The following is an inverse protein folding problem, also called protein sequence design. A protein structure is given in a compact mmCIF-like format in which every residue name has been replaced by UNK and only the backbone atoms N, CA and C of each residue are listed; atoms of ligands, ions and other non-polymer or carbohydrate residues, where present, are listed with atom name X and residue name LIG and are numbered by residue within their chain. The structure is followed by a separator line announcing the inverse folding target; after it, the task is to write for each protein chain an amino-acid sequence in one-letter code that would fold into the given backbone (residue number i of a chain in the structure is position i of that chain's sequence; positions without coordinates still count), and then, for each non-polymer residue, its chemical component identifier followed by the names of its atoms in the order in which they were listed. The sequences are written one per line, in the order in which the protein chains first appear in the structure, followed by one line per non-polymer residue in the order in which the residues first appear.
data_IF_949727164353
#
_entry.id   IF_949727164353
#
_cell.length_a   1.000
_cell.length_b   1.000
_cell.length_c   1.000
_cell.angle_alpha   90.00
_cell.angle_beta   90.00
_cell.angle_gamma   90.00
#
_symmetry.space_group_name_H-M   'P 1'
#
loop_
_entity.id
_entity.type
_entity.pdbx_description
1 polymer ?
#
# COMPACT_ATOMS: atom_id res chain seq x y z
N UNK A 1 35.51 3.16 -0.33
CA UNK A 1 34.35 2.61 0.50
C UNK A 1 33.93 4.07 1.71
N UNK A 2 32.99 4.43 0.87
CA UNK A 2 32.12 5.74 1.40
C UNK A 2 30.71 5.91 -0.13
N UNK A 3 30.61 4.97 -0.55
CA UNK A 3 29.29 5.15 -1.16
C UNK A 3 27.97 4.94 0.01
N UNK A 4 27.37 5.80 0.46
CA UNK A 4 26.75 6.29 1.19
C UNK A 4 24.94 5.55 0.58
N UNK A 5 25.16 4.54 1.55
CA UNK A 5 23.88 3.42 0.94
C UNK A 5 22.70 4.47 0.73
N UNK A 6 22.15 5.77 1.25
CA UNK A 6 21.18 6.87 0.66
C UNK A 6 21.92 7.47 0.03
N UNK A 7 22.49 7.78 -0.94
CA UNK A 7 22.81 8.31 -2.13
C UNK A 7 21.21 8.76 -3.05
N UNK A 8 19.83 9.24 -2.49
CA UNK A 8 18.83 9.57 -2.94
C UNK A 8 18.90 10.16 -4.04
N UNK A 9 19.71 10.74 -4.34
CA UNK A 9 19.74 12.03 -6.23
C UNK A 9 19.68 10.85 -7.25
N UNK A 10 20.55 9.95 -7.29
CA UNK A 10 20.41 8.85 -8.26
C UNK A 10 18.71 7.93 -8.68
N UNK A 11 17.88 7.93 -7.69
CA UNK A 11 16.67 7.74 -7.36
C UNK A 11 15.23 8.27 -7.90
N UNK A 12 15.24 9.13 -8.68
CA UNK A 12 14.49 10.00 -9.03
C UNK A 12 13.11 9.16 -9.59
N UNK A 13 13.07 8.05 -9.86
CA UNK A 13 11.55 7.66 -10.24
C UNK A 13 10.88 6.64 -9.08
N UNK A 14 12.13 6.09 -8.11
CA UNK A 14 11.34 5.64 -6.86
C UNK A 14 10.66 6.71 -5.64
N UNK A 15 10.64 8.00 -5.90
CA UNK A 15 10.68 9.04 -4.93
C UNK A 15 9.16 8.94 -5.34
N UNK A 16 8.71 9.36 -6.72
CA UNK A 16 7.81 9.46 -7.08
C UNK A 16 6.70 8.28 -6.91
N UNK A 17 7.15 7.29 -7.23
CA UNK A 17 6.80 6.22 -6.78
C UNK A 17 6.24 5.79 -5.88
N UNK A 18 6.89 6.18 -4.42
CA UNK A 18 6.62 6.04 -2.79
C UNK A 18 5.60 7.36 -2.51
N UNK A 19 5.73 8.35 -2.93
CA UNK A 19 5.27 9.37 -2.91
C UNK A 19 3.57 8.99 -3.96
N UNK A 20 3.13 8.65 -5.10
CA UNK A 20 2.17 8.27 -4.80
C UNK A 20 1.05 7.06 -4.03
N UNK A 21 2.02 6.50 -3.89
CA UNK A 21 1.64 5.02 -2.90
C UNK A 21 1.31 5.69 -1.50
N UNK A 22 1.82 6.57 -0.99
CA UNK A 22 1.81 7.34 0.39
C UNK A 22 0.24 8.36 0.34
N UNK A 23 -0.10 9.05 -0.79
CA UNK A 23 -0.93 9.54 -1.56
C UNK A 23 -2.17 8.67 -1.28
N UNK A 24 -1.95 7.86 -2.14
CA UNK A 24 -2.95 6.43 -2.10
C UNK A 24 -3.85 6.08 -0.99
N UNK A 25 -2.56 5.49 -0.25
CA UNK A 25 -2.89 5.16 0.88
C UNK A 25 -3.49 5.94 2.01
N UNK A 26 -3.27 7.48 2.09
CA UNK A 26 -3.92 8.02 2.97
C UNK A 26 -4.97 8.30 2.49
N UNK A 27 -5.13 8.46 1.52
CA UNK A 27 -6.92 8.45 0.57
C UNK A 27 -7.54 6.94 1.21
N UNK A 28 -6.88 6.15 0.69
CA UNK A 28 -8.01 5.41 1.42
C UNK A 28 -8.47 4.74 2.70
N UNK A 29 -7.33 5.30 3.53
CA UNK A 29 -7.50 5.31 5.15
C UNK A 29 -8.68 6.18 5.66
N UNK A 30 -8.57 7.17 5.18
CA UNK A 30 -9.32 8.09 5.05
C UNK A 30 -10.72 7.76 4.60
N UNK A 31 -11.14 7.27 3.69
CA UNK A 31 -12.33 6.86 3.44
C UNK A 31 -12.93 5.64 4.18
N UNK A 32 -12.31 4.79 4.12
CA UNK A 32 -12.30 3.41 4.99
C UNK A 32 -12.54 3.76 6.30
N UNK A 33 -11.95 4.47 7.24
CA UNK A 33 -12.10 5.23 8.46
C UNK A 33 -13.39 6.17 8.03
N UNK A 34 -13.73 7.42 7.32
CA UNK A 34 -14.87 7.54 7.39
C UNK A 34 -16.32 6.55 7.07
N UNK A 35 -16.19 5.74 6.30
CA UNK A 35 -16.77 4.46 6.29
C UNK A 35 -17.05 3.84 7.65
N UNK A 36 -16.22 3.35 8.04
CA UNK A 36 -16.65 2.88 9.77
C UNK A 36 -17.21 3.26 10.95
N UNK A 37 -17.00 5.05 10.93
CA UNK A 37 -17.28 5.56 11.33
C UNK A 37 -19.13 6.13 11.03
N UNK A 38 -18.88 6.35 9.92
CA UNK A 38 -20.48 6.21 9.13
C UNK A 38 -21.38 4.81 9.65
N UNK A 39 -21.00 3.60 9.86
CA UNK A 39 -21.47 2.64 9.94
C UNK A 39 -21.84 2.86 11.66
N UNK A 40 -20.89 2.86 12.22
CA UNK A 40 -21.46 3.00 13.74
C UNK A 40 -22.24 4.00 13.94
N UNK A 41 -22.42 4.75 13.69
CA UNK A 41 -22.95 6.31 13.63
C UNK A 41 -24.99 5.68 13.30
N UNK A 42 -24.66 5.48 12.27
CA UNK A 42 -26.39 4.36 11.91
C UNK A 42 -26.47 3.35 12.44
N UNK A 43 -25.53 2.61 12.79
CA UNK A 43 -25.78 1.04 13.50
C UNK A 43 -26.63 1.29 14.50
N UNK A 44 -26.06 2.29 15.33
CA UNK A 44 -27.26 2.64 17.02
C UNK A 44 -28.09 3.18 16.85
N UNK A 45 -28.27 3.92 15.69
CA UNK A 45 -29.81 4.43 15.90
C UNK A 45 -30.98 3.42 15.22
N UNK A 46 -30.84 2.36 15.15
CA UNK A 46 -31.80 1.21 14.51
C UNK A 46 -32.35 1.55 13.49
N UNK A 47 -32.32 2.07 12.48
CA UNK A 47 -32.88 2.03 10.80
C UNK A 47 -31.86 2.71 9.89
N UNK A 48 -31.05 1.22 9.51
CA UNK A 48 -30.42 1.52 8.16
C UNK A 48 -31.23 1.15 7.35
N UNK A 49 -31.54 3.03 6.90
CA UNK A 49 -32.05 2.86 5.58
C UNK A 49 -31.57 2.84 4.22
N UNK A 50 -32.03 2.86 3.01
CA UNK A 50 -31.47 2.55 1.84
C UNK A 50 -30.53 3.38 1.58
N UNK A 51 -30.73 5.09 1.78
CA UNK A 51 -30.10 5.76 1.01
C UNK A 51 -28.21 5.78 2.09
N UNK A 52 -27.98 5.08 3.59
CA UNK A 52 -27.03 4.70 4.05
C UNK A 52 -26.66 3.86 3.64
N UNK A 53 -27.30 2.72 2.90
CA UNK A 53 -26.56 1.67 2.49
C UNK A 53 -25.57 1.69 1.04
N UNK A 54 -26.15 2.77 0.56
CA UNK A 54 -25.92 3.57 -1.18
C UNK A 54 -24.81 4.16 -0.91
N UNK A 55 -24.76 5.07 0.19
CA UNK A 55 -23.50 5.93 0.69
C UNK A 55 -22.26 4.97 1.23
N UNK A 56 -22.44 4.00 1.90
CA UNK A 56 -21.95 2.79 1.95
C UNK A 56 -21.46 2.24 1.22
N UNK A 57 -22.16 1.66 0.36
CA UNK A 57 -21.55 0.93 -0.86
C UNK A 57 -20.90 1.82 -2.03
N UNK A 58 -20.78 2.83 -1.81
CA UNK A 58 -20.12 3.84 -3.09
C UNK A 58 -18.71 4.45 -2.37
N UNK A 59 -18.68 4.48 -0.98
CA UNK A 59 -17.50 4.51 -0.44
C UNK A 59 -16.68 3.43 -0.90
N UNK A 60 -17.70 2.17 -0.46
CA UNK A 60 -15.85 1.17 -0.58
C UNK A 60 -15.83 0.59 -2.06
N UNK A 61 -17.29 1.25 -3.10
CA UNK A 61 -16.20 1.63 -4.08
C UNK A 61 -15.24 1.83 -4.96
N UNK A 62 -15.01 3.21 -4.09
CA UNK A 62 -14.55 3.89 -4.15
C UNK A 62 -12.94 3.49 -3.75
N UNK A 63 -12.83 2.51 -2.89
CA UNK A 63 -11.45 1.85 -2.07
C UNK A 63 -11.19 1.10 -2.74
N UNK A 64 -12.34 0.15 -3.61
CA UNK A 64 -11.50 -0.55 -4.54
C UNK A 64 -10.94 -0.59 -5.89
N UNK A 65 -11.71 0.80 -6.18
CA UNK A 65 -10.65 1.28 -7.50
C UNK A 65 -9.35 1.93 -6.79
N UNK A 66 -9.29 2.44 -5.65
CA UNK A 66 -7.61 2.82 -4.95
C UNK A 66 -6.97 1.44 -4.82
N UNK A 67 -7.32 0.55 -4.51
CA UNK A 67 -6.65 -0.94 -4.14
C UNK A 67 -5.98 -1.24 -5.93
N UNK A 68 -7.57 -1.34 -7.24
CA UNK A 68 -6.67 -1.67 -8.15
C UNK A 68 -5.34 -0.57 -8.47
N UNK A 69 -6.13 0.93 -8.40
CA UNK A 69 -4.88 1.64 -8.80
C UNK A 69 -3.48 1.60 -8.17
N UNK A 70 -3.77 0.99 -7.28
CA UNK A 70 -2.12 0.78 -6.15
C UNK A 70 -1.63 -0.23 -6.89
N UNK A 71 -2.41 -1.61 -7.29
CA UNK A 71 -1.73 -3.37 -8.03
C UNK A 71 -1.32 -2.19 -9.21
N UNK A 72 -2.08 -1.75 -10.29
CA UNK A 72 -1.51 -1.22 -11.50
C UNK A 72 -0.25 -0.66 -11.45
N UNK A 73 0.22 0.59 -10.28
CA UNK A 73 1.32 1.23 -10.11
C UNK A 73 2.52 -0.07 -9.47
N UNK A 74 2.24 -1.00 -8.62
CA UNK A 74 2.78 -1.46 -8.36
C UNK A 74 3.55 -2.54 -9.27
N UNK A 75 2.29 -3.14 -10.38
CA UNK A 75 2.87 -4.06 -11.35
C UNK A 75 3.65 -3.21 -12.30
N UNK A 76 3.51 -1.90 -12.99
CA UNK A 76 4.05 -0.81 -13.69
C UNK A 76 5.56 -1.04 -13.33
N UNK A 77 5.65 -0.50 -12.09
CA UNK A 77 6.85 -0.72 -11.18
C UNK A 77 7.87 -1.40 -11.17
N UNK A 78 7.31 -2.86 -11.10
CA UNK A 78 8.07 -4.22 -11.42
C UNK A 78 8.22 -4.43 -12.14
N UNK A 79 7.70 -3.88 -13.62
CA UNK A 79 8.21 -4.03 -14.98
C UNK A 79 9.24 -3.31 -15.02
N UNK A 80 9.38 -2.15 -14.90
CA UNK A 80 10.70 -1.33 -14.83
C UNK A 80 12.16 -1.76 -14.10
N UNK A 81 11.38 -2.65 -13.17
CA UNK A 81 12.71 -3.27 -12.37
C UNK A 81 13.35 -4.08 -12.84
N UNK A 82 12.35 -4.97 -13.34
CA UNK A 82 12.77 -6.21 -14.84
C UNK A 82 13.35 -5.75 -15.80
N UNK A 83 12.73 -5.00 -16.27
CA UNK A 83 13.78 -4.58 -17.88
C UNK A 83 15.22 -3.60 -17.31
N UNK A 84 15.26 -3.25 -15.96
CA UNK A 84 16.97 -2.36 -15.74
C UNK A 84 17.50 -3.81 -15.44
N UNK A 85 17.15 -4.82 -15.08
CA UNK A 85 17.91 -6.27 -14.61
C UNK A 85 19.44 -5.82 -13.12
N UNK A 86 18.92 -4.69 -13.17
CA UNK A 86 20.20 -4.08 -11.58
C UNK A 86 20.06 -4.75 -10.59
N UNK A 87 20.45 -5.75 -10.31
CA UNK A 87 20.77 -6.41 -8.52
C UNK A 87 20.30 -5.75 -7.51
N UNK A 88 21.44 -4.55 -8.04
CA UNK A 88 21.63 -3.98 -6.21
C UNK A 88 20.03 -2.97 -6.73
N UNK A 89 19.70 -2.27 -7.22
CA UNK A 89 18.66 -2.04 -7.21
C UNK A 89 17.26 -2.36 -6.99
N UNK A 90 17.41 -4.23 -7.27
CA UNK A 90 16.20 -4.62 -6.85
C UNK A 90 16.22 -4.90 -5.69
N UNK A 91 17.54 -5.16 -4.64
CA UNK A 91 17.40 -5.56 -3.45
C UNK A 91 17.64 -3.85 -2.89
N UNK A 92 17.49 -3.02 -3.33
CA UNK A 92 17.34 -1.54 -2.20
C UNK A 92 15.74 -1.32 -2.41
N UNK A 93 15.24 -1.45 -3.56
CA UNK A 93 13.92 -1.85 -3.35
C UNK A 93 12.84 -2.41 -2.73
N UNK A 94 13.29 -3.81 -2.67
CA UNK A 94 13.06 -4.65 -2.06
C UNK A 94 12.83 -4.22 -0.49
N UNK A 95 14.00 -3.78 0.00
CA UNK A 95 14.39 -3.04 1.43
C UNK A 95 13.48 -2.01 1.87
N UNK A 96 13.62 -1.35 0.51
CA UNK A 96 12.96 0.04 0.59
C UNK A 96 10.88 0.38 0.83
N UNK A 97 10.60 -1.27 -0.13
CA UNK A 97 8.75 -1.41 0.08
C UNK A 97 8.95 -2.18 1.40
N UNK A 98 9.92 -2.91 1.77
CA UNK A 98 9.51 -3.56 3.06
C UNK A 98 9.66 -2.51 4.71
N UNK A 99 10.11 -1.24 4.67
CA UNK A 99 10.26 -0.21 5.23
C UNK A 99 8.65 0.44 5.12
N UNK A 100 8.67 0.59 4.02
CA UNK A 100 6.68 1.50 3.60
C UNK A 100 5.97 0.67 4.20
N UNK A 101 5.63 -0.47 3.84
CA UNK A 101 5.06 -1.49 4.40
C UNK A 101 4.87 -1.69 5.75
N UNK A 102 5.98 -1.43 6.49
CA UNK A 102 6.21 -1.86 7.92
C UNK A 102 5.26 -0.27 8.87
N UNK A 103 5.89 0.66 8.08
CA UNK A 103 5.49 2.33 8.76
C UNK A 103 3.85 2.43 8.77
N UNK A 104 3.69 1.61 7.47
CA UNK A 104 2.26 1.98 7.03
C UNK A 104 1.03 1.16 7.97
N UNK A 105 1.59 0.11 7.65
CA UNK A 105 0.84 -0.80 8.91
C UNK A 105 0.89 -0.39 10.16
N UNK A 106 1.99 0.00 11.02
CA UNK A 106 1.96 1.19 12.24
C UNK A 106 1.03 1.99 11.92
N UNK A 107 1.01 3.14 11.32
CA UNK A 107 0.17 4.01 11.03
C UNK A 107 -1.28 3.10 11.14
N UNK A 108 -1.89 2.24 10.34
CA UNK A 108 -2.89 1.25 10.05
C UNK A 108 -3.39 0.93 11.65
N UNK A 109 -2.68 0.65 12.05
CA UNK A 109 -2.48 -0.24 13.68
C UNK A 109 -2.61 1.16 14.48
N UNK A 110 -2.55 2.16 14.44
CA UNK A 110 -2.87 3.34 15.64
C UNK A 110 -3.95 3.87 15.39
N UNK A 111 -4.52 3.73 13.53
CA UNK A 111 -5.56 4.12 13.26
C UNK A 111 -7.17 3.18 14.13
N UNK A 112 -6.79 2.16 13.27
CA UNK A 112 -7.49 0.94 14.05
C UNK A 112 -7.63 0.91 15.43
N UNK A 113 -6.73 1.40 16.91
CA UNK A 113 -6.64 1.46 17.82
C UNK A 113 -7.71 2.71 18.24
N UNK A 114 -7.05 3.57 17.17
CA UNK A 114 -7.46 5.13 17.88
C UNK A 114 -9.33 5.31 17.61
N UNK A 115 -9.77 4.57 16.27
CA UNK A 115 -10.97 4.56 15.91
C UNK A 115 -11.77 3.51 15.95
N UNK A 116 -10.91 2.12 16.72
CA UNK A 116 -11.83 0.87 16.87
C UNK A 116 -12.03 0.36 15.57
N UNK A 117 -11.32 0.43 14.27
CA UNK A 117 -11.82 0.35 13.44
C UNK A 117 -11.31 -1.44 13.50
N UNK A 118 -11.29 -2.24 12.62
CA UNK A 118 -10.61 -3.67 12.31
C UNK A 118 -9.30 -3.42 11.66
N UNK A 119 -8.37 -3.62 12.35
CA UNK A 119 -7.27 -3.77 11.26
C UNK A 119 -7.09 -4.01 10.12
N UNK A 120 -7.38 -5.51 10.11
CA UNK A 120 -7.59 -6.26 8.63
C UNK A 120 -8.01 -4.98 7.50
N UNK A 121 -9.29 -4.80 7.45
CA UNK A 121 -9.70 -3.56 6.45
C UNK A 121 -8.83 -2.26 6.56
N UNK A 122 -7.91 -2.23 7.17
CA UNK A 122 -6.93 -0.74 6.94
C UNK A 122 -5.18 -1.47 6.31
N UNK A 123 -5.34 -2.64 6.15
CA UNK A 123 -4.22 -2.78 5.51
C UNK A 123 -4.57 -4.02 4.53
N UNK A 124 -5.36 -4.46 4.18
CA UNK A 124 -5.84 -4.93 3.47
C UNK A 124 -5.52 -4.75 1.33
N UNK A 125 -5.00 -3.30 1.57
CA UNK A 125 -4.15 -2.75 0.61
C UNK A 125 -2.79 -2.77 0.64
N UNK A 126 -2.29 -3.04 1.83
CA UNK A 126 -1.04 -3.61 1.80
C UNK A 126 -0.28 -4.73 1.75
N UNK A 127 -1.43 -5.49 1.75
CA UNK A 127 -1.05 -7.09 1.58
C UNK A 127 -0.51 -7.30 -0.09
N UNK A 128 -1.34 -6.55 -1.19
CA UNK A 128 -0.42 -6.50 -2.41
C UNK A 128 1.02 -5.88 -2.30
N UNK A 129 1.12 -4.91 -1.64
CA UNK A 129 2.47 -4.55 -1.43
C UNK A 129 4.04 -5.70 -1.05
N UNK A 130 2.98 -6.27 0.13
CA UNK A 130 3.94 -7.37 0.50
C UNK A 130 4.03 -8.48 -0.52
N UNK A 131 2.88 -8.35 -1.28
CA UNK A 131 2.91 -9.67 -2.48
C UNK A 131 4.09 -9.24 -3.08
N UNK A 132 4.26 -7.99 -3.70
CA UNK A 132 4.97 -8.06 -4.62
C UNK A 132 6.44 -7.86 -4.48
N UNK A 133 6.60 -7.26 -3.33
CA UNK A 133 8.17 -7.53 -2.36
C UNK A 133 8.20 -8.53 -2.30
N UNK A 134 7.63 -9.50 -2.09
CA UNK A 134 8.02 -10.87 -1.97
C UNK A 134 8.52 -11.99 -3.51
N UNK A 135 7.67 -11.32 -4.49
CA UNK A 135 7.77 -11.59 -5.95
C UNK A 135 9.36 -11.29 -6.00
N UNK A 136 9.79 -10.06 -6.25
CA UNK A 136 11.04 -9.54 -6.07
C UNK A 136 12.33 -9.96 -5.28
N UNK A 137 12.13 -10.49 -4.24
CA UNK A 137 13.09 -10.94 -3.60
C UNK A 137 13.31 -12.28 -4.16
N UNK A 138 12.12 -13.33 -4.57
CA UNK A 138 12.32 -14.38 -5.20
C UNK A 138 13.08 -14.24 -6.69
N UNK A 139 12.22 -13.45 -7.34
CA UNK A 139 12.90 -13.62 -9.04
C UNK A 139 14.90 -13.38 -8.63
N UNK A 140 15.28 -12.08 -7.57
CA UNK A 140 16.65 -12.27 -7.66
C UNK A 140 17.16 -13.14 -6.55
N UNK A 141 16.91 -14.02 -5.99
CA UNK A 141 17.14 -15.15 -5.25
C UNK A 141 17.89 -16.10 -6.01
N UNK A 142 16.35 -16.45 -6.74
CA UNK A 142 16.48 -17.72 -7.81
C UNK A 142 17.68 -17.26 -9.19
N UNK A 143 17.37 -16.02 -9.74
CA UNK A 143 18.66 -15.29 -10.51
C UNK A 143 19.95 -15.45 -9.75
N UNK A 144 19.90 -14.92 -8.91
CA UNK A 144 21.70 -15.86 -8.07
C UNK A 144 22.06 -16.66 -7.75
N UNK A 145 20.88 -18.22 -8.29
CA UNK A 145 21.45 -19.57 -8.54
C UNK A 145 22.42 -19.75 -10.01
N UNK A 146 21.96 -19.25 -10.79
CA UNK A 146 22.13 -19.33 -12.26
C UNK A 146 23.31 -18.76 -12.67
N UNK A 147 23.88 -18.15 -11.84
CA UNK A 147 24.87 -16.91 -12.32
C UNK A 147 26.10 -17.46 -11.51
#
# INVERSE_FOLDING_TARGET
MKDSVFNFKKYKNSRYYLLFLTLINSIYLFIETSRFQYIEKYSLNGQIQKEHYQYISNLSKMNNVLVIFMILICLAYLVVLFVQRNKVNGIKHFLLNLIFCIVFTCVSYFISFVFTIPIGNLIQQLVILYGTTIIVLLYYTFNKIKS
#
